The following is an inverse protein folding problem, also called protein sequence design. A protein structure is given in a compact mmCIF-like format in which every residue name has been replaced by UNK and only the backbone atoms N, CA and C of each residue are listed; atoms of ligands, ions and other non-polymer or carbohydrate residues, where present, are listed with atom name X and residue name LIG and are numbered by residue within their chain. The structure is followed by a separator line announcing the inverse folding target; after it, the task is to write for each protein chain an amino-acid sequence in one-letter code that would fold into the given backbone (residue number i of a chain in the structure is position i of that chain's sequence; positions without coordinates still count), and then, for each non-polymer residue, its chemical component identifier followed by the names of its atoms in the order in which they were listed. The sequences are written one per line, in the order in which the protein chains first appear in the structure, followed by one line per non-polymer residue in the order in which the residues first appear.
data_IF_290769897382
#
_entry.id   IF_290769897382
#
_cell.length_a   1.000
_cell.length_b   1.000
_cell.length_c   1.000
_cell.angle_alpha   90.00
_cell.angle_beta   90.00
_cell.angle_gamma   90.00
#
_symmetry.space_group_name_H-M   'P 1'
#
loop_
_entity.id
_entity.type
_entity.pdbx_description
1 polymer ?
#
# COMPACT_ATOMS: atom_id res chain seq x y z
N UNK A 1 -1.42 -6.68 9.71
CA UNK A 1 -1.46 -5.27 9.09
C UNK A 1 -0.53 -6.11 8.13
N UNK A 2 -1.03 -5.35 6.50
CA UNK A 2 0.15 -5.46 5.39
C UNK A 2 1.30 -4.43 5.26
N UNK A 3 2.49 -4.88 4.59
CA UNK A 3 3.15 -3.95 4.18
C UNK A 3 3.54 -3.45 3.27
N UNK A 4 4.50 -2.75 3.39
CA UNK A 4 4.56 -1.52 2.15
C UNK A 4 5.46 -2.11 1.40
N UNK A 5 5.07 -2.00 -0.47
CA UNK A 5 5.84 -2.09 -1.50
C UNK A 5 5.05 -0.78 -2.49
N UNK A 6 6.36 0.03 -2.93
CA UNK A 6 6.33 1.26 -3.86
C UNK A 6 5.94 0.46 -5.68
N UNK A 7 5.69 -1.03 -5.05
CA UNK A 7 4.61 -1.81 -6.76
C UNK A 7 4.08 -2.29 -5.47
N UNK A 8 3.22 -2.04 -4.76
CA UNK A 8 2.07 -3.14 -4.34
C UNK A 8 1.04 -3.59 -5.52
N UNK A 9 0.99 -5.11 -4.49
CA UNK A 9 -0.16 -6.03 -5.51
C UNK A 9 -1.27 -5.91 -5.19
N UNK A 10 -2.16 -4.81 -3.94
CA UNK A 10 -3.00 -4.59 -3.46
C UNK A 10 -3.03 -3.16 -3.28
N UNK A 11 -4.51 -2.50 -3.36
CA UNK A 11 -5.05 -1.10 -3.14
C UNK A 11 -5.76 -0.80 -2.23
N UNK A 12 -5.79 -0.03 -1.43
CA UNK A 12 -6.87 -0.10 0.03
C UNK A 12 -7.64 1.31 -0.95
N UNK A 13 -8.96 0.56 -0.51
CA UNK A 13 -10.36 1.09 -1.22
C UNK A 13 -11.35 1.84 -0.18
N UNK A 14 -11.78 2.85 0.00
CA UNK A 14 -12.89 2.92 0.72
C UNK A 14 -14.28 3.32 0.19
N UNK A 15 -15.33 2.48 0.77
CA UNK A 15 -16.40 2.50 0.15
C UNK A 15 -17.41 2.97 1.57
N UNK A 16 -18.95 3.49 0.91
CA UNK A 16 -19.69 3.37 1.89
C UNK A 16 -20.87 2.24 1.77
N UNK A 17 -20.61 1.00 3.33
CA UNK A 17 -21.50 0.19 3.09
C UNK A 17 -22.66 0.46 2.76
N UNK A 18 -24.10 -0.65 1.71
CA UNK A 18 -25.23 -0.40 1.80
C UNK A 18 -26.11 0.10 3.32
N UNK A 19 -25.64 -0.55 4.58
CA UNK A 19 -26.39 -0.24 5.64
C UNK A 19 -26.03 0.88 6.60
N UNK A 20 -26.46 1.66 6.31
CA UNK A 20 -26.54 3.14 7.18
C UNK A 20 -24.93 3.91 7.01
N UNK A 21 -24.26 3.92 5.79
CA UNK A 21 -23.45 4.41 5.27
C UNK A 21 -21.99 4.06 6.10
N UNK A 22 -21.65 3.03 6.73
CA UNK A 22 -21.07 2.65 7.46
C UNK A 22 -19.65 2.80 6.46
N UNK A 23 -18.70 3.24 6.83
CA UNK A 23 -17.45 3.39 5.80
C UNK A 23 -16.76 2.07 5.97
N UNK A 24 -16.51 1.09 4.71
CA UNK A 24 -15.86 -0.17 4.40
C UNK A 24 -14.50 0.06 3.68
N UNK A 25 -13.67 -0.50 4.44
CA UNK A 25 -12.18 -0.52 3.99
C UNK A 25 -11.47 -1.83 3.38
N UNK A 26 -11.23 -2.10 2.30
CA UNK A 26 -11.47 -3.23 1.75
C UNK A 26 -9.33 -2.98 0.76
N UNK A 27 -9.05 -4.42 1.07
CA UNK A 27 -7.99 -4.57 -0.14
C UNK A 27 -8.44 -5.11 -1.29
N UNK A 28 -8.00 -4.18 -2.49
CA UNK A 28 -8.28 -4.95 -3.55
C UNK A 28 -6.77 -5.50 -4.69
N UNK A 29 -7.18 -6.55 -4.94
CA UNK A 29 -5.62 -6.82 -5.87
C UNK A 29 -5.74 -5.82 -7.42
N UNK A 30 -3.80 -5.61 -7.31
CA UNK A 30 -4.25 -4.67 -8.73
C UNK A 30 -3.36 -5.79 -10.12
N UNK A 31 -3.14 -7.00 -9.49
CA UNK A 31 -2.59 -8.19 -9.99
C UNK A 31 -3.23 -9.05 -9.95
N UNK A 32 -2.85 -10.70 -10.29
CA UNK A 32 -2.50 -11.36 -9.92
C UNK A 32 -1.57 -12.32 -8.96
N UNK A 33 -1.90 -12.25 -7.69
CA UNK A 33 -1.34 -13.10 -7.06
C UNK A 33 -1.44 -14.74 -6.43
N UNK A 34 -0.03 -15.00 -6.15
CA UNK A 34 0.46 -15.99 -6.37
C UNK A 34 -0.27 -16.72 -4.44
N UNK A 35 0.01 -17.86 -4.29
CA UNK A 35 -0.51 -18.19 -3.09
C UNK A 35 1.05 -18.67 -2.28
N UNK A 36 0.80 -18.14 -1.32
CA UNK A 36 2.35 -17.62 -0.50
C UNK A 36 3.12 -16.13 -0.66
N UNK A 37 2.20 -15.17 -1.81
CA UNK A 37 2.84 -14.00 -1.96
C UNK A 37 2.84 -13.08 -0.79
N UNK A 38 3.51 -12.35 -0.63
CA UNK A 38 3.06 -11.12 1.06
C UNK A 38 1.96 -10.39 0.14
N UNK A 39 1.11 -10.21 0.65
CA UNK A 39 0.41 -8.44 0.26
C UNK A 39 0.65 -7.31 0.91
N UNK A 40 1.38 -6.45 -0.02
CA UNK A 40 1.76 -5.07 0.06
C UNK A 40 0.37 -4.01 -0.50
N UNK A 41 0.87 -2.82 0.05
CA UNK A 41 0.29 -1.80 -0.37
C UNK A 41 1.26 -0.59 -0.32
N UNK A 42 0.73 0.36 -1.20
CA UNK A 42 1.41 1.59 -0.97
C UNK A 42 1.14 2.67 0.56
N UNK A 43 1.83 2.69 1.80
CA UNK A 43 1.50 3.84 2.73
C UNK A 43 1.88 5.45 2.28
N UNK A 44 2.52 5.61 0.89
CA UNK A 44 2.70 6.48 0.29
C UNK A 44 2.27 6.66 -1.24
N UNK A 45 2.08 8.19 -1.43
CA UNK A 45 2.01 8.47 -2.88
C UNK A 45 2.97 8.00 -3.82
N UNK A 46 2.79 7.13 -4.71
CA UNK A 46 3.50 6.85 -6.16
C UNK A 46 3.96 7.41 -7.19
N UNK A 47 4.06 8.80 -7.00
CA UNK A 47 4.40 9.28 -8.19
C UNK A 47 5.71 10.63 -7.56
N UNK A 48 6.10 10.40 -6.72
CA UNK A 48 6.82 10.84 -5.51
C UNK A 48 8.25 10.33 -6.25
N UNK A 49 9.30 10.87 -6.17
CA UNK A 49 10.43 10.48 -6.34
C UNK A 49 11.21 9.42 -5.39
N UNK A 50 12.21 8.24 -5.66
CA UNK A 50 12.51 7.84 -4.61
C UNK A 50 13.09 8.33 -3.45
N UNK A 51 13.73 9.10 -3.61
CA UNK A 51 14.58 10.29 -2.38
C UNK A 51 13.41 10.81 -1.20
N UNK A 52 12.18 11.17 -1.64
CA UNK A 52 11.01 11.41 -1.43
C UNK A 52 10.24 10.54 -0.97
N UNK A 53 9.94 9.31 -1.32
CA UNK A 53 9.61 7.89 -0.78
C UNK A 53 9.94 7.26 0.71
N UNK A 54 11.33 7.30 0.10
CA UNK A 54 12.18 7.14 1.50
C UNK A 54 11.99 7.48 2.82
N UNK A 55 12.66 9.05 2.42
CA UNK A 55 11.68 9.81 3.20
C UNK A 55 10.93 9.97 4.13
N UNK A 56 9.33 9.95 3.68
CA UNK A 56 8.28 9.80 4.01
C UNK A 56 8.28 8.62 5.14
N UNK A 57 9.07 7.75 4.42
CA UNK A 57 8.45 6.21 4.76
C UNK A 57 9.66 6.18 6.51
N UNK A 58 10.89 6.72 6.25
CA UNK A 58 11.69 6.72 7.53
C UNK A 58 11.21 7.90 8.76
N UNK A 59 10.56 8.78 7.97
CA UNK A 59 10.12 10.09 8.93
C UNK A 59 9.10 9.02 9.48
N UNK A 60 7.72 8.58 9.09
CA UNK A 60 6.57 7.90 9.74
C UNK A 60 6.81 6.77 9.88
N UNK A 61 7.63 5.85 9.45
CA UNK A 61 7.19 4.67 9.88
C UNK A 61 8.82 4.01 10.20
N UNK A 62 9.66 5.06 10.48
CA UNK A 62 10.88 4.41 10.24
C UNK A 62 11.77 3.36 9.76
N UNK A 63 11.64 3.32 8.64
CA UNK A 63 11.99 2.10 7.82
C UNK A 63 12.59 2.77 6.51
N UNK A 64 13.65 2.15 5.32
CA UNK A 64 14.27 2.43 4.29
C UNK A 64 13.11 1.39 3.87
N UNK A 65 12.49 1.85 2.65
CA UNK A 65 11.92 0.60 1.74
C UNK A 65 13.52 0.23 1.03
N UNK A 66 13.41 -1.46 0.19
CA UNK A 66 13.94 -1.58 -0.81
C UNK A 66 13.53 -2.32 -1.75
N UNK A 67 11.76 -2.23 -1.85
CA UNK A 67 11.42 -3.05 -2.89
C UNK A 67 12.23 -2.46 -4.41
N UNK A 68 12.08 -3.33 -5.32
CA UNK A 68 12.41 -3.52 -6.68
C UNK A 68 12.57 -1.70 -7.02
N UNK A 69 11.53 -1.04 -6.97
CA UNK A 69 10.99 -0.03 -7.72
C UNK A 69 11.84 1.49 -7.13
N UNK A 70 12.24 0.89 -5.79
CA UNK A 70 13.18 2.11 -4.94
C UNK A 70 14.63 2.21 -5.04
#
# INVERSE_FOLDING_TARGET
MLNHSCIPNVALCFSFGTEHNVPVLTFRALRNISAGEELCYSYVDLYQTTAQRRHMLQAAYHFTCGCVRC
#
